data_IF_071792391109
#
_entry.id   IF_071792391109
#
_cell.length_a   1.000
_cell.length_b   1.000
_cell.length_c   1.000
_cell.angle_alpha   90.00
_cell.angle_beta   90.00
_cell.angle_gamma   90.00
#
_symmetry.space_group_name_H-M   'P 1'
#
loop_
_entity.id
_entity.type
_entity.pdbx_description
1 polymer ?
#
# COMPACT_ATOMS: atom_id res chain seq x y z
N UNK A 1 -16.96 26.61 3.66
CA UNK A 1 -15.83 26.90 3.83
C UNK A 1 -14.85 25.84 2.61
N UNK A 2 -14.12 26.75 2.28
CA UNK A 2 -13.11 26.05 1.97
C UNK A 2 -12.11 24.66 2.64
N UNK A 3 -12.35 23.06 1.86
CA UNK A 3 -11.81 22.53 2.93
C UNK A 3 -10.10 22.47 3.29
N UNK A 4 -9.92 23.16 3.78
CA UNK A 4 -8.04 23.04 4.38
C UNK A 4 -7.23 22.48 3.59
N UNK A 5 -6.38 22.29 4.40
CA UNK A 5 -4.95 21.91 3.51
C UNK A 5 -4.55 20.94 4.30
N UNK A 6 -5.67 19.73 4.50
CA UNK A 6 -5.87 18.49 5.54
C UNK A 6 -4.65 17.63 4.63
N UNK A 7 -3.73 17.26 5.52
CA UNK A 7 -2.81 15.79 4.86
C UNK A 7 -4.01 14.60 4.63
N UNK A 8 -3.59 14.21 3.45
CA UNK A 8 -4.74 12.91 2.98
C UNK A 8 -4.11 12.00 2.35
N UNK A 9 -4.26 10.61 2.48
CA UNK A 9 -3.18 9.41 2.37
C UNK A 9 -4.33 8.67 1.65
N UNK A 10 -3.59 8.14 1.30
CA UNK A 10 -4.28 6.55 0.31
C UNK A 10 -5.24 5.83 1.15
N UNK A 11 -5.00 5.66 2.29
CA UNK A 11 -5.46 5.00 3.28
C UNK A 11 -5.20 5.79 4.43
N UNK A 12 -7.01 6.00 5.25
CA UNK A 12 -7.92 5.33 4.51
C UNK A 12 -9.35 6.43 3.11
N UNK A 13 -8.54 7.58 2.83
CA UNK A 13 -8.93 8.51 2.59
C UNK A 13 -9.20 8.64 1.25
N UNK A 14 -8.12 8.33 0.27
CA UNK A 14 -8.37 8.16 -1.13
C UNK A 14 -9.56 7.09 -1.16
N UNK A 15 -8.63 5.49 -0.60
CA UNK A 15 -9.51 4.44 -1.10
C UNK A 15 -11.00 4.52 -0.79
N UNK A 16 -11.32 5.08 0.54
CA UNK A 16 -12.56 5.06 0.41
C UNK A 16 -13.48 5.85 -0.52
N UNK A 17 -13.31 7.30 -0.83
CA UNK A 17 -13.35 8.19 -2.45
C UNK A 17 -13.72 7.57 -3.57
N UNK A 18 -12.08 6.66 -3.47
CA UNK A 18 -12.25 5.22 -5.14
C UNK A 18 -13.39 4.49 -4.99
N UNK A 19 -13.58 3.66 -3.31
CA UNK A 19 -14.08 2.28 -3.33
C UNK A 19 -15.77 3.35 -3.39
N UNK A 20 -16.03 4.70 -3.40
CA UNK A 20 -17.09 4.83 -3.05
C UNK A 20 -17.92 5.41 -4.54
N UNK A 21 -17.29 6.04 -5.47
CA UNK A 21 -17.43 6.81 -6.67
C UNK A 21 -17.16 5.96 -8.04
N UNK A 22 -16.20 5.00 -7.75
CA UNK A 22 -15.52 3.97 -9.00
C UNK A 22 -15.45 2.81 -9.45
N UNK A 23 -15.33 1.89 -7.90
CA UNK A 23 -15.73 0.74 -8.14
C UNK A 23 -16.63 -0.25 -8.91
N UNK A 24 -17.84 1.03 -9.00
CA UNK A 24 -19.31 0.04 -9.51
C UNK A 24 -18.67 -0.67 -10.90
N UNK A 25 -17.50 0.32 -11.63
CA UNK A 25 -17.32 0.09 -12.87
C UNK A 25 -16.19 -0.90 -12.80
N UNK A 26 -14.94 0.02 -12.15
CA UNK A 26 -13.86 -0.82 -11.75
C UNK A 26 -13.48 -1.68 -10.61
N UNK A 27 -14.47 -2.78 -10.50
CA UNK A 27 -14.34 -3.86 -9.91
C UNK A 27 -14.20 -4.82 -10.54
N UNK A 28 -13.70 -5.85 -10.59
CA UNK A 28 -12.41 -7.24 -10.73
C UNK A 28 -13.90 -7.93 -10.97
N UNK A 29 -15.31 -7.52 -11.27
CA UNK A 29 -16.60 -8.83 -11.87
C UNK A 29 -17.37 -7.47 -13.01
N UNK A 30 -16.75 -6.20 -12.97
CA UNK A 30 -17.53 -5.38 -13.99
C UNK A 30 -16.28 -5.23 -15.08
N UNK A 31 -17.12 -4.60 -16.38
CA UNK A 31 -16.43 -4.94 -17.80
C UNK A 31 -14.84 -3.63 -17.89
N UNK A 32 -15.44 -2.26 -17.10
CA UNK A 32 -14.49 -1.89 -17.40
C UNK A 32 -13.34 -1.94 -15.86
N UNK A 33 -12.98 -3.04 -15.59
CA UNK A 33 -12.02 -3.64 -15.16
C UNK A 33 -11.23 -4.18 -15.92
N UNK A 34 -11.40 -4.18 -17.00
CA UNK A 34 -10.83 -4.75 -18.40
C UNK A 34 -10.21 -3.85 -19.43
N UNK A 35 -10.63 -2.19 -18.60
CA UNK A 35 -9.47 -1.39 -19.33
C UNK A 35 -8.36 -0.80 -18.25
N UNK A 36 -7.79 -1.67 -18.09
CA UNK A 36 -6.02 -1.31 -17.42
C UNK A 36 -6.43 -0.76 -16.01
N UNK A 37 -7.81 -0.02 -15.45
CA UNK A 37 -7.56 0.40 -13.81
C UNK A 37 -8.45 -0.35 -13.37
N UNK A 38 -8.11 -1.14 -12.36
CA UNK A 38 -8.83 -2.37 -11.18
C UNK A 38 -8.56 -1.75 -10.23
N UNK A 39 -9.66 -1.83 -9.46
CA UNK A 39 -9.90 -1.33 -7.83
C UNK A 39 -10.48 -2.86 -7.09
N UNK A 40 -9.42 -3.81 -6.65
CA UNK A 40 -9.61 -4.82 -6.55
C UNK A 40 -8.95 -5.12 -4.95
N UNK A 41 -9.58 -6.22 -4.12
CA UNK A 41 -9.35 -6.82 -2.75
C UNK A 41 -9.53 -6.19 -1.70
N UNK A 42 -9.67 -6.52 -0.29
CA UNK A 42 -9.68 -6.07 0.51
C UNK A 42 -8.98 -7.12 1.49
N UNK A 43 -8.74 -6.69 2.82
CA UNK A 43 -8.39 -5.63 2.99
C UNK A 43 -6.82 -4.41 3.03
N UNK A 44 -6.32 -5.20 2.25
CA UNK A 44 -5.05 -4.70 1.71
C UNK A 44 -4.60 -4.74 0.69
N UNK A 45 -4.01 -3.53 -0.44
CA UNK A 45 -4.42 -4.12 -2.22
C UNK A 45 -3.28 -3.23 -2.42
N UNK A 46 -2.26 -3.63 -2.72
CA UNK A 46 -1.32 -2.88 -3.71
C UNK A 46 -1.80 -2.86 -4.88
N UNK A 47 -2.67 -3.58 -5.40
CA UNK A 47 -2.99 -3.33 -6.95
C UNK A 47 -4.14 -2.32 -7.01
N UNK A 48 -4.87 -2.04 -6.39
CA UNK A 48 -5.80 -0.91 -6.48
C UNK A 48 -4.79 0.80 -6.62
N UNK A 49 -3.74 0.68 -5.32
CA UNK A 49 -2.78 1.54 -5.12
C UNK A 49 -2.11 1.79 -6.38
N UNK A 50 -1.26 0.81 -6.87
CA UNK A 50 -0.42 1.14 -8.11
C UNK A 50 -0.62 1.25 -9.47
N UNK A 51 -2.49 0.65 -9.58
CA UNK A 51 -3.15 1.12 -10.60
C UNK A 51 -3.72 2.87 -10.51
N UNK A 52 -3.73 3.26 -9.09
CA UNK A 52 -4.13 4.48 -9.19
C UNK A 52 -3.09 5.56 -9.17
N UNK A 53 -1.71 5.20 -8.61
CA UNK A 53 -0.49 5.88 -8.78
C UNK A 53 -0.35 6.02 -10.63
N UNK A 54 -0.33 5.21 -11.09
CA UNK A 54 -0.39 5.14 -12.61
C UNK A 54 -1.19 5.86 -13.55
N UNK A 55 -1.93 6.87 -12.73
CA UNK A 55 -2.90 7.80 -13.32
C UNK A 55 -2.77 9.00 -12.80
N UNK A 56 -1.72 9.13 -12.17
CA UNK A 56 -1.47 10.76 -10.90
C UNK A 56 0.06 11.28 -11.64
N UNK A 57 -0.53 12.53 -12.03
CA UNK A 57 0.76 13.21 -12.37
C UNK A 57 0.90 13.86 -10.89
N UNK A 58 2.23 13.81 -10.44
CA UNK A 58 2.42 14.81 -9.27
C UNK A 58 3.20 15.73 -9.24
N UNK A 59 3.95 16.13 -10.57
CA UNK A 59 4.24 17.19 -11.48
C UNK A 59 3.21 18.64 -11.62
N UNK A 60 1.64 18.10 -12.29
CA UNK A 60 0.91 18.49 -12.85
C UNK A 60 -0.05 18.31 -12.20
N UNK A 61 -0.70 18.23 -10.79
CA UNK A 61 -1.79 17.63 -9.85
C UNK A 61 -3.06 17.81 -10.81
N UNK A 62 -3.53 18.66 -10.95
CA UNK A 62 -4.77 19.37 -11.44
C UNK A 62 -4.99 18.60 -13.07
N UNK A 63 -3.87 18.18 -13.34
CA UNK A 63 -4.23 17.31 -14.98
C UNK A 63 -3.96 16.27 -14.94
N UNK A 64 -4.06 15.61 -13.70
CA UNK A 64 -3.41 13.70 -13.37
C UNK A 64 -5.32 13.49 -14.03
N UNK A 65 -4.73 12.21 -14.93
CA UNK A 65 -5.50 11.36 -15.41
C UNK A 65 -6.83 11.20 -14.76
N UNK A 66 -6.35 10.87 -13.44
CA UNK A 66 -7.61 10.37 -12.57
C UNK A 66 -8.59 11.18 -12.64
N UNK A 67 -8.29 12.69 -12.09
CA UNK A 67 -9.33 13.47 -12.49
C UNK A 67 -9.73 14.43 -12.82
N UNK A 68 -8.68 14.15 -14.43
CA UNK A 68 -9.48 14.62 -15.70
C UNK A 68 -10.97 13.50 -16.30
N UNK A 69 -10.90 12.63 -16.21
CA UNK A 69 -11.56 11.20 -16.57
C UNK A 69 -12.93 11.29 -15.18
N UNK A 70 -12.37 11.21 -13.56
CA UNK A 70 -13.70 11.64 -12.78
C UNK A 70 -14.21 12.61 -13.25
N UNK A 71 -13.77 13.68 -13.10
CA UNK A 71 -14.77 15.09 -13.62
C UNK A 71 -15.15 15.26 -15.08
N UNK A 72 -15.03 14.56 -16.02
CA UNK A 72 -15.53 14.29 -17.40
C UNK A 72 -14.74 15.86 -18.14
N UNK A 73 -13.93 16.23 -17.50
CA UNK A 73 -12.87 17.41 -18.45
C UNK A 73 -12.28 16.42 -19.29
N UNK A 74 -12.13 15.13 -19.66
CA UNK A 74 -11.57 14.09 -20.47
C UNK A 74 -12.46 13.09 -20.58
N UNK A 75 -12.81 12.50 -22.08
CA UNK A 75 -13.97 11.73 -22.60
C UNK A 75 -13.41 9.94 -21.15
N UNK A 76 -14.74 9.89 -20.54
CA UNK A 76 -14.26 8.68 -19.71
C UNK A 76 -15.74 8.07 -20.35
N UNK A 77 -15.41 6.91 -20.35
CA UNK A 77 -16.73 5.72 -21.03
C UNK A 77 -17.56 6.03 -19.59
N UNK A 78 -17.47 5.95 -18.67
CA UNK A 78 -18.95 5.81 -17.68
C UNK A 78 -19.10 7.71 -17.30
N UNK A 79 -18.81 8.62 -18.32
CA UNK A 79 -19.03 10.09 -17.88
C UNK A 79 -18.40 10.12 -17.00
N UNK A 80 -18.88 11.60 -16.36
CA UNK A 80 -18.27 12.45 -15.10
C UNK A 80 -19.49 11.62 -14.16
N UNK A 81 -18.14 11.13 -12.80
CA UNK A 81 -18.68 10.47 -11.54
C UNK A 81 -18.31 11.74 -10.52
N UNK A 82 -17.53 12.61 -10.72
CA UNK A 82 -17.37 13.49 -9.53
C UNK A 82 -17.78 14.99 -10.37
N UNK A 83 -18.18 15.79 -9.56
CA UNK A 83 -17.80 17.46 -9.82
C UNK A 83 -16.71 17.82 -9.21
N UNK A 84 -16.36 19.22 -10.53
CA UNK A 84 -15.22 19.80 -9.93
C UNK A 84 -15.09 20.53 -8.33
N UNK A 85 -16.20 20.91 -8.61
CA UNK A 85 -16.48 21.52 -6.97
C UNK A 85 -16.47 20.75 -6.11
N UNK A 86 -16.55 19.32 -5.95
CA UNK A 86 -17.32 18.48 -5.15
C UNK A 86 -15.74 18.49 -3.83
N UNK A 87 -15.93 18.22 -2.62
CA UNK A 87 -15.45 17.52 -1.49
C UNK A 87 -14.40 16.72 -2.12
N UNK A 88 -15.06 15.74 -2.49
CA UNK A 88 -14.40 14.74 -3.12
C UNK A 88 -13.09 14.74 -4.02
N UNK A 89 -13.10 15.20 -5.01
CA UNK A 89 -12.10 16.24 -5.58
C UNK A 89 -11.34 16.62 -5.24
N UNK A 90 -11.72 17.65 -4.54
CA UNK A 90 -10.64 18.37 -3.80
C UNK A 90 -9.48 17.52 -2.79
N UNK A 91 -10.15 16.41 -2.14
CA UNK A 91 -9.40 15.55 -1.63
C UNK A 91 -8.14 14.75 -2.42
N UNK A 92 -8.93 14.36 -3.25
CA UNK A 92 -8.09 13.51 -4.31
C UNK A 92 -7.29 14.81 -4.70
N UNK A 93 -7.03 16.07 -5.21
CA UNK A 93 -6.38 16.97 -5.99
C UNK A 93 -5.35 17.17 -4.94
N UNK A 94 -5.76 17.25 -3.35
CA UNK A 94 -4.98 17.55 -2.19
C UNK A 94 -4.25 16.31 -1.56
N UNK A 95 -4.35 14.90 -1.93
CA UNK A 95 -3.34 13.72 -2.29
C UNK A 95 -2.56 14.10 -3.10
N UNK A 96 -2.59 14.15 -3.94
CA UNK A 96 -1.78 14.39 -5.42
C UNK A 96 -1.00 15.09 -5.31
N UNK A 97 -1.13 16.59 -4.80
CA UNK A 97 -0.42 17.67 -4.40
C UNK A 97 0.42 17.37 -3.39
N UNK A 98 0.45 16.27 -2.13
CA UNK A 98 1.36 15.75 -1.29
C UNK A 98 1.62 14.81 -1.67
N UNK A 99 2.35 14.51 -2.95
CA UNK A 99 2.96 13.36 -3.58
C UNK A 99 2.93 11.95 -3.82
N UNK A 100 0.73 12.25 -3.83
CA UNK A 100 0.31 10.57 -3.66
C UNK A 100 0.72 9.47 -2.49
N UNK A 101 0.80 10.20 -1.56
CA UNK A 101 1.63 9.41 -0.48
C UNK A 101 0.53 7.86 0.31
N UNK A 102 1.16 7.00 0.30
CA UNK A 102 0.44 5.83 0.64
C UNK A 102 -0.57 6.12 1.88
N UNK A 103 0.43 6.17 2.88
CA UNK A 103 0.30 6.26 4.26
C UNK A 103 0.35 7.38 4.48
N UNK A 104 0.74 8.02 5.65
CA UNK A 104 0.90 9.29 6.70
C UNK A 104 2.22 9.43 7.14
N UNK A 105 3.19 8.03 6.26
CA UNK A 105 4.57 8.05 6.92
C UNK A 105 5.49 7.22 5.76
N UNK A 106 4.84 7.41 5.12
CA UNK A 106 6.12 7.25 3.54
C UNK A 106 7.09 8.71 3.36
N UNK A 107 7.36 8.49 4.00
CA UNK A 107 8.71 10.02 3.74
C UNK A 107 9.18 9.74 5.33
N UNK A 108 8.77 9.73 6.88
CA UNK A 108 9.27 9.07 7.95
C UNK A 108 10.27 7.39 7.54
N UNK A 109 10.82 8.17 8.39
CA UNK A 109 11.76 6.58 8.61
C UNK A 109 10.91 5.22 9.20
N UNK A 110 11.25 4.60 8.26
CA UNK A 110 10.47 3.16 8.65
C UNK A 110 10.80 2.61 9.66
N UNK A 111 10.04 2.34 10.75
CA UNK A 111 10.42 1.19 12.07
C UNK A 111 9.58 0.48 12.32
N UNK A 112 9.72 -0.90 12.73
CA UNK A 112 9.50 -2.02 13.09
C UNK A 112 7.93 -2.01 13.73
N UNK A 113 7.81 -1.46 14.48
CA UNK A 113 6.45 -0.96 15.38
C UNK A 113 5.36 -0.93 14.52
N UNK A 114 5.54 0.08 13.46
CA UNK A 114 4.69 0.59 12.78
C UNK A 114 4.61 0.81 11.82
N UNK A 115 5.51 0.26 10.87
CA UNK A 115 5.27 -0.22 9.24
C UNK A 115 5.80 -1.86 8.88
N UNK A 116 6.22 -2.75 10.31
CA UNK A 116 6.71 -3.91 9.74
C UNK A 116 5.90 -4.92 10.39
N UNK A 117 5.82 -4.56 12.02
CA UNK A 117 5.36 -5.20 12.48
C UNK A 117 3.25 -5.47 12.44
N UNK A 118 2.39 -4.64 12.20
CA UNK A 118 1.25 -4.77 11.61
C UNK A 118 1.18 -6.12 10.65
N UNK A 119 1.41 -6.48 9.72
CA UNK A 119 1.84 -7.43 8.50
C UNK A 119 2.12 -8.55 9.16
N UNK A 120 3.00 -8.55 9.40
CA UNK A 120 3.82 -10.02 10.30
C UNK A 120 3.07 -10.19 11.43
N UNK A 121 2.53 -9.63 12.11
CA UNK A 121 1.16 -10.29 13.24
C UNK A 121 0.22 -10.74 12.47
N UNK A 122 -0.72 -10.05 11.41
CA UNK A 122 -1.60 -10.49 10.69
C UNK A 122 -1.61 -11.46 9.54
N UNK A 123 -0.56 -11.85 9.16
CA UNK A 123 -0.23 -12.75 7.99
C UNK A 123 0.69 -14.18 8.60
N UNK A 124 1.61 -13.62 9.21
CA UNK A 124 2.43 -14.77 9.88
C UNK A 124 2.06 -15.80 10.99
N UNK A 125 1.47 -15.03 11.93
CA UNK A 125 1.21 -15.63 13.75
C UNK A 125 0.47 -17.10 13.25
N UNK A 126 -0.43 -17.01 12.91
CA UNK A 126 -1.10 -18.65 12.57
C UNK A 126 -0.62 -19.51 12.63
N UNK A 127 0.59 -19.59 11.45
CA UNK A 127 1.73 -20.65 11.94
C UNK A 127 3.20 -20.42 12.63
N UNK A 128 3.59 -19.05 12.92
CA UNK A 128 4.97 -18.69 13.23
C UNK A 128 4.65 -18.27 15.07
N UNK A 129 3.32 -18.66 15.58
CA UNK A 129 3.13 -18.46 17.23
C UNK A 129 3.48 -18.95 17.86
N UNK A 130 4.18 -20.42 17.72
CA UNK A 130 5.01 -21.12 18.06
C UNK A 130 6.79 -21.23 17.61
N UNK A 131 6.96 -20.27 16.89
CA UNK A 131 8.27 -20.23 16.75
C UNK A 131 8.89 -21.30 15.29
N UNK A 132 7.61 -21.99 14.62
CA UNK A 132 7.91 -22.85 13.85
C UNK A 132 9.07 -21.89 12.63
N UNK A 133 10.01 -23.14 12.41
CA UNK A 133 11.45 -22.49 11.53
C UNK A 133 12.43 -21.61 12.17
N UNK A 134 12.18 -21.90 13.53
CA UNK A 134 13.26 -20.15 13.73
C UNK A 134 12.32 -18.98 13.47
N UNK A 135 11.30 -18.82 13.35
CA UNK A 135 10.30 -17.55 13.19
C UNK A 135 9.45 -17.31 14.26
N UNK A 136 9.65 -16.63 15.09
CA UNK A 136 8.51 -16.14 15.76
C UNK A 136 7.60 -14.89 15.23
N UNK A 137 6.43 -14.68 15.54
CA UNK A 137 5.29 -13.65 15.14
C UNK A 137 3.90 -13.90 15.89
N UNK A 138 3.74 -12.64 16.59
CA UNK A 138 2.16 -12.76 17.33
C UNK A 138 2.77 -12.86 18.66
N UNK A 139 3.99 -12.25 18.97
CA UNK A 139 4.27 -12.18 20.60
C UNK A 139 4.54 -10.73 20.72
N UNK A 140 5.39 -10.77 22.11
CA UNK A 140 5.26 -9.31 22.35
C UNK A 140 5.97 -8.69 21.11
N UNK A 141 5.68 -6.92 21.32
CA UNK A 141 6.74 -6.60 20.21
C UNK A 141 8.34 -6.73 20.29
N UNK A 142 9.09 -6.70 21.39
CA UNK A 142 10.36 -7.22 21.32
C UNK A 142 10.43 -8.18 21.20
N UNK A 143 9.57 -9.48 20.86
CA UNK A 143 10.24 -10.84 20.59
C UNK A 143 9.80 -11.02 19.17
N UNK A 144 8.56 -10.25 18.32
CA UNK A 144 8.78 -10.22 16.94
C UNK A 144 9.88 -9.74 16.07
N UNK A 145 10.17 -8.11 17.08
CA UNK A 145 11.61 -7.47 16.09
C UNK A 145 13.00 -8.29 16.52
N UNK A 146 13.27 -9.15 17.42
CA UNK A 146 13.78 -9.54 17.38
C UNK A 146 14.53 -10.95 16.49
N UNK A 147 12.97 -11.47 16.40
CA UNK A 147 13.03 -12.37 15.43
C UNK A 147 12.95 -11.74 13.80
N UNK A 148 12.65 -10.51 13.37
CA UNK A 148 12.96 -10.35 12.39
C UNK A 148 14.41 -10.25 12.03
N UNK A 149 14.63 -9.29 13.18
CA UNK A 149 16.25 -8.86 13.13
C UNK A 149 16.93 -10.35 12.77
N UNK A 150 16.71 -11.33 13.32
CA UNK A 150 17.59 -12.77 13.11
C UNK A 150 17.25 -13.14 11.56
N UNK A 151 16.64 -12.93 10.99
CA UNK A 151 15.50 -13.31 9.87
C UNK A 151 16.48 -12.16 8.68
N UNK A 152 16.49 -10.97 8.73
CA UNK A 152 17.40 -10.01 8.17
C UNK A 152 18.54 -9.65 7.83
N UNK A 153 18.96 -9.13 6.58
CA UNK A 153 20.26 -9.14 6.55
C UNK A 153 20.45 -7.58 5.89
N UNK A 154 20.86 -6.77 7.06
CA UNK A 154 20.97 -5.46 6.40
C UNK A 154 22.27 -5.21 5.36
N UNK A 155 23.24 -6.13 5.02
CA UNK A 155 24.28 -6.01 3.95
C UNK A 155 23.47 -6.31 2.78
N UNK A 156 22.76 -7.33 2.86
CA UNK A 156 22.18 -8.34 1.90
C UNK A 156 20.84 -7.95 2.04
N UNK A 157 19.83 -6.94 1.77
CA UNK A 157 18.45 -6.90 2.19
C UNK A 157 17.83 -7.47 1.34
N UNK A 158 17.68 -7.87 -0.17
CA UNK A 158 17.17 -8.84 -1.12
C UNK A 158 17.72 -10.41 -0.59
N UNK A 159 18.36 -10.81 -0.18
CA UNK A 159 18.51 -11.96 0.14
C UNK A 159 18.34 -12.26 1.52
N UNK A 160 17.70 -11.31 2.16
CA UNK A 160 17.31 -11.79 3.88
C UNK A 160 16.18 -13.08 3.53
N UNK A 161 16.74 -13.67 4.53
CA UNK A 161 15.72 -15.08 4.42
C UNK A 161 14.20 -14.89 4.95
N UNK A 162 14.11 -13.60 5.24
CA UNK A 162 12.26 -13.59 5.36
C UNK A 162 11.75 -13.40 3.92
N UNK A 163 12.46 -12.87 3.45
CA UNK A 163 12.09 -12.18 1.50
C UNK A 163 12.78 -13.00 0.94
N UNK A 164 13.03 -14.02 0.84
CA UNK A 164 13.70 -14.95 -0.19
C UNK A 164 12.37 -16.41 0.06
N UNK A 165 12.22 -16.57 1.02
CA UNK A 165 11.16 -17.62 1.50
C UNK A 165 9.58 -16.79 1.38
N UNK A 166 9.36 -15.50 1.17
CA UNK A 166 8.00 -15.10 1.31
C UNK A 166 7.75 -14.86 -0.45
N UNK A 167 8.97 -14.59 -1.09
CA UNK A 167 8.69 -14.27 -2.79
C UNK A 167 9.26 -15.95 -3.53
N UNK A 168 9.13 -17.00 -2.84
CA UNK A 168 9.10 -18.19 -3.43
C UNK A 168 10.41 -18.29 -4.23
N UNK A 169 11.22 -17.86 -3.56
CA UNK A 169 13.17 -17.82 -4.25
C UNK A 169 13.70 -19.01 -3.31
N UNK A 170 13.10 -18.96 -2.02
CA UNK A 170 13.55 -19.92 -0.84
C UNK A 170 12.13 -20.88 -0.53
N UNK A 171 12.27 -21.99 -0.54
CA UNK A 171 11.40 -23.00 -0.22
C UNK A 171 10.35 -22.65 1.06
N UNK A 172 9.22 -22.82 1.32
CA UNK A 172 8.11 -22.04 2.58
C UNK A 172 7.50 -22.69 2.27
N UNK A 173 6.85 -23.90 3.84
CA UNK A 173 5.61 -24.55 3.67
C UNK A 173 4.67 -23.47 3.33
N UNK A 174 4.24 -22.67 4.11
CA UNK A 174 3.40 -21.82 3.79
C UNK A 174 3.10 -21.07 2.43
N UNK A 175 3.96 -21.21 1.52
CA UNK A 175 4.17 -20.80 0.01
C UNK A 175 4.28 -19.57 -0.15
N UNK A 176 4.29 -18.48 -0.76
CA UNK A 176 5.09 -17.16 -0.98
C UNK A 176 3.93 -16.48 -0.95
N UNK A 177 4.01 -15.97 0.18
CA UNK A 177 2.80 -14.81 0.54
C UNK A 177 3.31 -13.41 0.06
N UNK A 178 4.24 -13.28 -0.38
CA UNK A 178 5.27 -11.37 -0.48
C UNK A 178 5.66 -11.79 -2.63
N UNK A 179 5.25 -12.45 -3.26
CA UNK A 179 5.53 -12.30 -4.40
C UNK A 179 5.45 -11.03 -5.39
N UNK A 180 6.81 -10.35 -5.95
CA UNK A 180 6.92 -9.09 -5.88
C UNK A 180 6.10 -8.88 -7.19
N UNK A 181 5.79 -7.77 -7.34
CA UNK A 181 5.22 -6.20 -6.58
C UNK A 181 4.86 -6.85 -5.28
N UNK A 182 4.81 -6.00 -4.41
CA UNK A 182 3.96 -6.53 -2.95
C UNK A 182 4.82 -5.45 -1.66
N UNK A 183 3.84 -4.97 -0.96
CA UNK A 183 4.55 -3.68 0.03
C UNK A 183 4.56 -3.89 1.23
N UNK A 184 4.71 -5.24 1.37
CA UNK A 184 5.03 -5.93 2.74
C UNK A 184 6.52 -6.35 2.38
N UNK A 185 7.04 -6.55 1.27
CA UNK A 185 8.28 -6.93 0.73
C UNK A 185 9.27 -5.12 0.50
N UNK A 186 8.53 -4.71 -0.12
CA UNK A 186 8.83 -2.75 0.27
C UNK A 186 9.05 -2.19 1.66
N UNK A 187 8.39 -2.60 2.37
CA UNK A 187 7.95 -1.78 3.79
C UNK A 187 9.47 -2.50 4.72
N UNK A 188 9.48 -4.06 4.66
CA UNK A 188 10.79 -4.84 5.11
C UNK A 188 11.78 -3.64 4.20
N UNK A 189 11.89 -4.07 3.00
CA UNK A 189 13.55 -3.07 2.74
C UNK A 189 13.33 -2.01 2.93
N UNK A 190 12.75 -1.18 2.81
CA UNK A 190 12.57 -0.01 3.51
C UNK A 190 12.89 0.16 4.76
N UNK A 191 12.32 -0.91 5.89
CA UNK A 191 12.74 -0.64 7.02
C UNK A 191 14.49 -1.18 7.23
N UNK A 192 14.60 -2.13 6.55
CA UNK A 192 16.09 -2.21 6.81
C UNK A 192 17.05 -1.24 6.48
N UNK A 193 16.42 -0.50 5.19
CA UNK A 193 17.11 0.64 4.91
C UNK A 193 17.56 1.73 5.30
N UNK A 194 16.78 1.36 6.38
CA UNK A 194 16.33 2.73 7.45
C UNK A 194 17.08 2.29 8.61
N UNK A 195 17.77 1.15 8.87
CA UNK A 195 18.75 0.71 9.78
C UNK A 195 17.81 0.07 10.62
N UNK A 196 16.79 -0.58 10.19
CA UNK A 196 16.31 -2.04 10.89
C UNK A 196 15.85 -0.95 12.33
N UNK A 197 15.06 0.31 12.51
CA UNK A 197 14.36 0.67 13.66
C UNK A 197 13.03 -0.02 14.56
N UNK A 198 13.64 0.03 15.53
CA UNK A 198 12.78 -0.53 16.73
C UNK A 198 11.45 0.19 16.65
N UNK A 199 11.61 1.36 17.13
CA UNK A 199 10.15 2.21 17.47
C UNK A 199 10.76 4.11 17.27
N UNK A 200 10.07 4.98 16.83
CA UNK A 200 10.58 6.30 16.57
C UNK A 200 11.69 6.82 16.75
#
# INVERSE_FOLDING_TARGET
MPPTAEARYYEPHVRSTLYTYCTRCHSDTSNAASAAYLLNGFPVDDTSFQNTLARIDVQDPENSLLLLKATGLVAHGGGAVLRVDEVATEWLLNWVRQGAVRDQYANAPSTFARNVRPFVTAQCSGCHSGGTGGFRAGGTLDQDYQSMLSHTDPGNPTGSSVLTKCDGSRGHAGGAPWRPPSAERDAILKWIADGRRFTQ
#
